data_IF_597426373424
#
_entry.id   IF_597426373424
#
_cell.length_a   1.000
_cell.length_b   1.000
_cell.length_c   1.000
_cell.angle_alpha   90.00
_cell.angle_beta   90.00
_cell.angle_gamma   90.00
#
_symmetry.space_group_name_H-M   'P 1'
#
loop_
_entity.id
_entity.type
_entity.pdbx_description
1 polymer ?
#
# COMPACT_ATOMS: atom_id res chain seq x y z
N UNK A 1 -20.81 -31.30 -0.79
CA UNK A 1 -19.85 -30.39 -1.51
C UNK A 1 -18.98 -29.29 -0.86
N UNK A 2 -18.31 -29.64 -0.21
CA UNK A 2 -16.82 -28.72 0.29
C UNK A 2 -16.91 -28.01 -0.56
N UNK A 3 -17.28 -26.89 -0.99
CA UNK A 3 -17.00 -25.76 -1.48
C UNK A 3 -16.52 -24.41 -0.59
N UNK A 4 -15.45 -24.65 -0.54
CA UNK A 4 -14.26 -23.26 0.78
C UNK A 4 -14.45 -22.25 -0.47
N UNK A 5 -14.93 -21.85 -1.94
CA UNK A 5 -14.81 -21.13 -2.67
C UNK A 5 -16.41 -19.85 -2.34
N UNK A 6 -16.22 -18.46 -2.49
CA UNK A 6 -17.07 -17.46 -1.76
C UNK A 6 -17.89 -16.62 -3.15
N UNK A 7 -19.04 -16.90 -3.40
CA UNK A 7 -19.65 -16.18 -4.73
C UNK A 7 -20.21 -15.03 -4.26
N UNK A 8 -20.32 -13.74 -5.30
CA UNK A 8 -21.20 -12.97 -5.09
C UNK A 8 -22.77 -13.39 -5.78
N UNK A 9 -23.38 -13.38 -5.41
CA UNK A 9 -25.43 -13.32 -5.63
C UNK A 9 -25.68 -12.14 -5.62
N UNK A 10 -27.10 -12.06 -6.69
CA UNK A 10 -27.49 -11.33 -6.55
C UNK A 10 -28.93 -11.31 -5.92
N UNK A 11 -29.58 -10.16 -5.26
CA UNK A 11 -30.78 -10.65 -4.60
C UNK A 11 -31.59 -9.70 -4.61
N UNK A 12 -33.12 -9.55 -5.21
CA UNK A 12 -34.26 -8.82 -5.14
C UNK A 12 -34.01 -8.35 -4.32
N UNK A 13 -34.18 -6.15 -3.93
CA UNK A 13 -34.05 -6.05 -3.15
C UNK A 13 -35.66 -5.76 -2.61
N UNK A 14 -36.81 -5.92 -3.61
CA UNK A 14 -38.05 -5.74 -3.07
C UNK A 14 -38.39 -7.18 -2.16
N UNK A 15 -37.87 -8.44 -2.44
CA UNK A 15 -38.34 -9.53 -2.07
C UNK A 15 -37.42 -10.07 -1.58
N UNK A 16 -36.21 -10.01 -1.29
CA UNK A 16 -34.72 -10.54 -0.53
C UNK A 16 -34.53 -12.05 -1.05
N UNK A 17 -35.36 -11.99 -2.28
CA UNK A 17 -34.93 -13.49 -2.78
C UNK A 17 -33.46 -13.61 -3.70
N UNK A 18 -33.20 -14.68 -4.07
CA UNK A 18 -31.84 -15.02 -5.21
C UNK A 18 -32.36 -14.66 -6.44
N UNK A 19 -31.52 -13.72 -7.06
CA UNK A 19 -31.82 -13.45 -8.05
C UNK A 19 -30.81 -13.89 -9.36
N UNK A 20 -30.44 -15.26 -8.48
CA UNK A 20 -29.15 -15.60 -9.74
C UNK A 20 -27.96 -15.40 -9.42
N UNK A 21 -26.80 -16.11 -9.95
CA UNK A 21 -25.54 -15.61 -10.09
C UNK A 21 -24.92 -14.70 -10.85
N UNK A 22 -23.87 -14.16 -10.32
CA UNK A 22 -23.04 -12.86 -10.89
C UNK A 22 -22.03 -13.52 -11.73
N UNK A 23 -21.71 -12.72 -12.69
CA UNK A 23 -20.78 -13.69 -14.18
C UNK A 23 -19.39 -13.06 -13.56
N UNK A 24 -19.45 -13.23 -12.19
CA UNK A 24 -17.79 -12.66 -11.58
C UNK A 24 -16.88 -14.17 -11.01
N UNK A 25 -15.86 -14.32 -10.96
CA UNK A 25 -15.01 -14.71 -10.75
C UNK A 25 -15.17 -15.34 -8.79
N UNK A 26 -15.28 -16.78 -8.62
CA UNK A 26 -15.35 -17.26 -7.43
C UNK A 26 -13.75 -16.71 -6.36
N UNK A 27 -13.96 -16.71 -4.78
CA UNK A 27 -13.18 -16.41 -4.53
C UNK A 27 -12.78 -17.46 -3.53
N UNK A 28 -11.52 -18.11 -3.70
CA UNK A 28 -10.90 -18.93 -2.94
C UNK A 28 -9.97 -18.81 -1.78
N UNK A 29 -9.46 -19.56 -1.24
CA UNK A 29 -8.48 -19.56 0.12
C UNK A 29 -8.91 -18.52 0.96
N UNK A 30 -9.90 -18.44 1.34
CA UNK A 30 -10.22 -16.69 2.32
C UNK A 30 -11.89 -17.62 3.35
N UNK A 31 -11.73 -17.35 4.32
CA UNK A 31 -12.80 -17.29 5.35
C UNK A 31 -13.46 -16.35 4.96
N UNK A 32 -13.88 -15.12 4.22
CA UNK A 32 -15.08 -14.90 3.95
C UNK A 32 -14.60 -13.87 3.10
N UNK A 33 -15.69 -12.91 2.34
CA UNK A 33 -15.71 -11.91 1.29
C UNK A 33 -16.72 -11.06 1.85
N UNK A 34 -16.04 -9.64 2.13
CA UNK A 34 -17.07 -8.81 1.75
C UNK A 34 -17.33 -7.91 0.71
N UNK A 35 -18.57 -7.22 0.33
CA UNK A 35 -18.67 -6.38 -1.02
C UNK A 35 -18.34 -4.99 -0.17
N UNK A 36 -17.45 -4.23 -1.09
CA UNK A 36 -17.05 -2.82 -0.89
C UNK A 36 -18.05 -1.97 -1.79
N UNK A 37 -18.06 -2.63 -2.58
CA UNK A 37 -19.01 -1.89 -3.96
C UNK A 37 -18.05 -2.13 -5.48
N UNK A 38 -19.61 -1.46 -6.29
CA UNK A 38 -18.78 -1.60 -7.59
C UNK A 38 -17.60 -0.60 -8.15
N UNK A 39 -16.90 -1.16 -8.99
CA UNK A 39 -16.27 -0.41 -10.50
C UNK A 39 -17.01 0.37 -11.28
N UNK A 40 -16.77 1.24 -12.42
CA UNK A 40 -17.59 2.26 -13.08
C UNK A 40 -17.24 1.25 -14.30
N UNK A 41 -16.98 -0.10 -14.43
CA UNK A 41 -16.77 -1.35 -15.36
C UNK A 41 -17.27 -2.07 -15.11
N UNK A 42 -18.13 -2.01 -14.06
CA UNK A 42 -18.81 -3.40 -13.60
C UNK A 42 -18.44 -4.44 -12.82
N UNK A 43 -16.99 -4.38 -12.19
CA UNK A 43 -16.42 -5.28 -11.62
C UNK A 43 -16.39 -5.17 -9.88
N UNK A 44 -16.93 -5.96 -9.04
CA UNK A 44 -17.23 -6.10 -8.01
C UNK A 44 -15.80 -6.24 -7.10
N UNK A 45 -15.82 -4.60 -6.47
CA UNK A 45 -14.65 -4.69 -4.99
C UNK A 45 -14.85 -5.29 -3.95
N UNK A 46 -14.23 -6.37 -3.60
CA UNK A 46 -14.71 -7.05 -2.38
C UNK A 46 -12.96 -7.23 -1.91
N UNK A 47 -13.06 -6.97 0.33
CA UNK A 47 -12.24 -7.47 0.65
C UNK A 47 -12.56 -9.06 0.79
N UNK A 48 -11.30 -9.57 0.75
CA UNK A 48 -10.95 -11.03 0.98
C UNK A 48 -9.90 -11.20 2.28
N UNK A 49 -10.68 -12.17 3.12
CA UNK A 49 -10.49 -11.94 4.79
C UNK A 49 -9.18 -13.67 4.57
N UNK A 50 -8.26 -13.29 4.71
CA UNK A 50 -7.24 -15.05 4.41
C UNK A 50 -7.23 -15.36 5.82
N UNK A 51 -7.38 -16.66 6.04
CA UNK A 51 -7.25 -17.41 6.81
C UNK A 51 -6.04 -17.19 8.02
N UNK A 52 -5.99 -17.74 8.64
CA UNK A 52 -4.51 -17.81 9.51
C UNK A 52 -4.57 -19.51 9.84
N UNK A 53 -2.82 -19.55 9.15
CA UNK A 53 -2.55 -21.23 9.06
C UNK A 53 -3.37 -22.48 9.53
N UNK A 54 -3.50 -22.05 11.03
CA UNK A 54 -4.45 -22.91 11.83
C UNK A 54 -5.81 -22.76 12.21
N UNK A 55 -6.52 -22.05 11.53
CA UNK A 55 -7.63 -21.29 11.40
C UNK A 55 -8.49 -22.79 10.71
N UNK A 56 -9.91 -23.25 11.47
CA UNK A 56 -10.74 -24.07 10.99
C UNK A 56 -11.36 -23.69 9.51
N UNK A 57 -11.35 -24.51 8.50
CA UNK A 57 -11.71 -24.50 7.35
C UNK A 57 -13.13 -24.36 7.39
N UNK A 58 -13.95 -24.32 7.83
CA UNK A 58 -15.28 -24.16 8.12
C UNK A 58 -15.39 -23.09 8.83
N UNK A 59 -16.50 -22.45 8.48
CA UNK A 59 -17.00 -21.19 9.11
C UNK A 59 -18.60 -21.16 9.14
N UNK A 60 -18.83 -22.37 9.43
CA UNK A 60 -20.55 -22.90 9.71
C UNK A 60 -20.60 -22.99 10.99
N UNK A 61 -20.12 -22.45 11.52
CA UNK A 61 -20.38 -22.05 12.96
C UNK A 61 -21.23 -20.65 13.14
N UNK A 62 -22.11 -20.55 13.67
CA UNK A 62 -22.97 -19.38 13.81
C UNK A 62 -22.04 -18.33 14.83
N UNK A 63 -21.36 -17.70 13.88
CA UNK A 63 -20.82 -16.28 14.56
C UNK A 63 -21.73 -15.55 15.76
N UNK A 64 -21.46 -15.37 16.76
CA UNK A 64 -22.55 -14.13 17.43
C UNK A 64 -22.66 -13.18 16.65
N UNK A 65 -24.24 -12.41 16.98
CA UNK A 65 -24.60 -11.42 16.21
C UNK A 65 -24.28 -10.28 16.52
N UNK A 66 -22.93 -10.07 17.28
CA UNK A 66 -22.19 -8.55 16.44
C UNK A 66 -20.86 -8.95 15.52
N UNK A 67 -20.41 -10.17 15.74
CA UNK A 67 -19.44 -10.71 14.67
C UNK A 67 -19.74 -11.02 13.45
N UNK A 68 -19.22 -9.95 12.38
CA UNK A 68 -19.45 -10.74 10.93
C UNK A 68 -18.55 -11.42 10.40
N UNK A 69 -17.57 -11.08 11.05
CA UNK A 69 -16.50 -12.32 10.65
C UNK A 69 -15.51 -12.49 12.18
N UNK A 70 -15.09 -14.24 12.17
CA UNK A 70 -14.50 -14.24 13.44
C UNK A 70 -12.59 -13.97 13.37
N UNK A 71 -12.41 -12.61 13.05
CA UNK A 71 -11.33 -11.99 13.14
C UNK A 71 -10.24 -12.53 14.01
N UNK A 72 -10.25 -13.75 14.91
CA UNK A 72 -9.14 -14.49 15.33
C UNK A 72 -8.84 -15.66 14.58
N UNK A 73 -9.50 -16.07 13.54
CA UNK A 73 -9.59 -16.95 12.12
C UNK A 73 -8.52 -16.06 11.18
N UNK A 74 -8.27 -14.98 11.27
CA UNK A 74 -7.96 -14.23 10.44
C UNK A 74 -5.89 -13.65 10.51
N UNK A 75 -5.90 -14.24 8.79
CA UNK A 75 -4.33 -13.33 9.15
C UNK A 75 -3.72 -12.14 8.18
N UNK A 76 -4.83 -11.55 7.66
CA UNK A 76 -4.87 -10.58 6.78
C UNK A 76 -5.85 -10.53 5.64
N UNK A 77 -5.48 -9.34 5.34
CA UNK A 77 -6.31 -8.74 4.05
C UNK A 77 -6.10 -8.56 2.51
N UNK A 78 -7.17 -8.80 1.73
CA UNK A 78 -6.57 -8.53 0.22
C UNK A 78 -7.86 -7.49 -0.42
N UNK A 79 -7.78 -6.51 -0.74
CA UNK A 79 -8.62 -6.32 -1.70
C UNK A 79 -8.81 -6.98 -3.18
N UNK A 80 -10.41 -7.26 -3.85
CA UNK A 80 -10.05 -7.94 -4.98
C UNK A 80 -10.92 -6.90 -5.80
N UNK A 81 -10.66 -7.20 -7.41
CA UNK A 81 -11.60 -6.78 -8.26
C UNK A 81 -12.00 -8.38 -8.76
N UNK A 82 -13.31 -8.11 -8.52
CA UNK A 82 -13.94 -9.42 -9.37
C UNK A 82 -14.96 -8.93 -10.77
N UNK A 83 -14.20 -8.57 -11.74
CA UNK A 83 -14.30 -8.19 -13.48
C UNK A 83 -15.42 -9.35 -13.64
N UNK A 84 -16.32 -8.51 -14.53
CA UNK A 84 -17.16 -9.74 -15.24
C UNK A 84 -16.61 -10.35 -16.64
N UNK A 85 -16.75 -12.00 -16.46
CA UNK A 85 -16.19 -12.69 -17.12
C UNK A 85 -14.89 -13.23 -17.33
N UNK A 86 -14.08 -12.52 -16.16
CA UNK A 86 -12.71 -12.83 -15.62
C UNK A 86 -13.11 -14.49 -15.13
N UNK A 87 -11.54 -15.07 -15.52
CA UNK A 87 -11.27 -16.21 -15.05
C UNK A 87 -10.93 -16.74 -13.60
N UNK A 88 -10.76 -14.85 -13.42
CA UNK A 88 -9.74 -14.98 -11.77
C UNK A 88 -9.91 -13.73 -10.97
N UNK A 89 -10.24 -13.66 -9.46
CA UNK A 89 -10.21 -12.55 -9.38
C UNK A 89 -8.25 -11.75 -9.31
N UNK A 90 -8.82 -10.19 -9.36
CA UNK A 90 -7.46 -9.16 -9.70
C UNK A 90 -7.33 -8.64 -8.33
N UNK A 91 -5.60 -8.79 -7.86
CA UNK A 91 -5.58 -8.33 -6.75
C UNK A 91 -5.58 -6.70 -6.69
N UNK A 92 -6.19 -5.72 -6.15
CA UNK A 92 -6.00 -4.30 -6.38
C UNK A 92 -5.13 -4.15 -5.31
N UNK A 93 -5.53 -4.22 -3.71
CA UNK A 93 -4.47 -3.70 -2.24
C UNK A 93 -4.02 -5.15 -1.46
N UNK A 94 -2.97 -5.13 -1.47
CA UNK A 94 -2.57 -6.62 -0.45
C UNK A 94 -2.23 -5.79 0.68
N UNK A 95 -2.31 -5.70 1.83
CA UNK A 95 -2.42 -5.25 3.48
C UNK A 95 -0.99 -6.03 3.69
N UNK A 96 -0.45 -5.62 4.76
CA UNK A 96 1.08 -6.14 5.42
C UNK A 96 0.24 -6.91 6.13
N UNK A 97 1.07 -8.08 6.84
CA UNK A 97 0.29 -9.19 7.58
C UNK A 97 -0.26 -8.72 8.92
N UNK A 98 -0.88 -9.55 9.84
CA UNK A 98 -1.58 -9.23 10.87
C UNK A 98 -2.59 -7.55 10.71
N UNK A 99 -2.80 -7.39 9.37
CA UNK A 99 -4.16 -6.46 9.06
C UNK A 99 -5.27 -7.39 9.11
N UNK A 100 -6.07 -6.67 10.20
CA UNK A 100 -7.23 -7.95 10.29
C UNK A 100 -8.40 -7.58 9.49
N UNK A 101 -8.90 -6.09 9.27
CA UNK A 101 -10.09 -5.53 8.73
C UNK A 101 -9.43 -4.34 7.93
N UNK A 102 -10.44 -4.01 6.42
CA UNK A 102 -10.43 -2.68 6.22
C UNK A 102 -11.54 -2.55 6.45
N UNK A 103 -11.74 -1.05 7.45
CA UNK A 103 -13.30 -0.73 7.16
C UNK A 103 -12.81 0.84 6.54
N UNK A 104 -14.37 0.51 5.58
CA UNK A 104 -14.87 1.57 4.78
C UNK A 104 -15.74 2.68 5.70
N UNK A 105 -15.58 3.37 6.43
CA UNK A 105 -15.95 4.81 6.86
C UNK A 105 -17.77 4.23 6.88
N UNK A 106 -18.48 3.73 6.73
CA UNK A 106 -19.82 3.78 6.64
C UNK A 106 -20.61 4.79 7.10
N UNK A 107 -20.34 5.94 7.44
CA UNK A 107 -20.51 7.19 7.32
C UNK A 107 -20.30 8.31 5.89
N UNK A 108 -19.11 7.53 5.49
CA UNK A 108 -18.74 8.14 3.97
C UNK A 108 -19.82 7.24 3.05
N UNK A 109 -19.79 5.93 2.94
CA UNK A 109 -20.93 5.57 2.51
C UNK A 109 -22.27 6.35 2.65
N UNK A 110 -22.72 6.57 3.66
CA UNK A 110 -23.94 6.69 4.20
C UNK A 110 -24.40 8.27 3.38
N UNK A 111 -23.07 8.85 3.50
CA UNK A 111 -23.08 10.47 2.88
C UNK A 111 -22.87 10.56 1.70
N UNK A 112 -23.03 9.39 0.51
CA UNK A 112 -23.31 9.65 -0.61
C UNK A 112 -22.01 10.46 -1.55
N UNK A 113 -20.79 10.62 -0.70
CA UNK A 113 -19.61 11.86 -0.98
C UNK A 113 -18.61 10.51 -1.43
N UNK A 114 -18.87 10.87 -3.25
CA UNK A 114 -17.49 10.64 -3.88
C UNK A 114 -16.59 12.01 -3.85
N UNK A 115 -15.72 11.30 -3.21
CA UNK A 115 -14.59 12.34 -2.62
C UNK A 115 -13.29 11.79 -4.31
N UNK A 116 -13.08 12.78 -4.80
CA UNK A 116 -11.85 12.43 -5.56
C UNK A 116 -10.86 11.71 -4.89
N UNK A 117 -10.15 10.57 -4.89
CA UNK A 117 -9.18 10.89 -4.49
C UNK A 117 -8.38 11.53 -4.40
N UNK A 118 -7.26 12.12 -3.82
CA UNK A 118 -5.94 12.90 -3.82
C UNK A 118 -4.93 12.02 -3.68
N UNK A 119 -4.54 10.95 -3.62
CA UNK A 119 -3.45 10.09 -3.35
C UNK A 119 -2.44 11.07 -3.46
N UNK A 120 -1.09 11.57 -2.24
CA UNK A 120 0.03 12.46 -2.23
C UNK A 120 0.86 11.90 -3.32
N UNK A 121 0.99 12.80 -5.16
CA UNK A 121 0.82 12.34 -6.32
C UNK A 121 2.86 12.61 -5.43
N UNK A 122 3.21 12.60 -4.75
CA UNK A 122 4.65 13.25 -4.47
C UNK A 122 5.34 12.63 -3.45
N UNK A 123 6.83 12.38 -3.40
CA UNK A 123 7.82 12.31 -2.22
C UNK A 123 7.30 13.32 -1.47
N UNK A 124 6.58 13.31 -0.27
CA UNK A 124 6.32 13.67 1.21
C UNK A 124 7.47 14.57 1.75
N UNK A 125 7.42 15.89 2.74
CA UNK A 125 7.78 16.74 2.44
C UNK A 125 9.29 16.34 3.18
N UNK A 126 9.20 14.95 4.01
CA UNK A 126 10.87 14.28 4.73
C UNK A 126 11.65 13.87 3.63
N UNK A 127 10.76 13.46 1.75
CA UNK A 127 11.77 13.38 1.08
C UNK A 127 12.82 14.62 1.04
N UNK A 128 12.01 15.64 0.87
CA UNK A 128 12.88 17.06 0.67
C UNK A 128 13.91 17.64 1.56
N UNK A 129 13.03 17.39 2.93
CA UNK A 129 14.10 17.74 3.92
C UNK A 129 15.62 16.85 4.04
N UNK A 130 15.51 15.53 4.08
CA UNK A 130 16.72 14.86 3.80
C UNK A 130 17.22 15.11 2.96
N UNK A 131 17.06 15.41 1.08
CA UNK A 131 17.90 16.07 0.52
C UNK A 131 18.52 16.87 0.40
N UNK A 132 17.80 18.20 0.94
CA UNK A 132 18.32 19.65 1.72
C UNK A 132 19.21 19.15 2.15
N UNK A 133 19.00 18.23 3.38
CA UNK A 133 20.21 17.82 4.39
C UNK A 133 21.37 17.74 3.67
N UNK A 134 21.58 16.36 2.82
CA UNK A 134 22.34 16.05 2.09
C UNK A 134 22.87 16.87 1.24
N UNK A 135 22.52 17.72 0.75
CA UNK A 135 22.99 18.64 0.17
C UNK A 135 23.74 19.62 0.58
N UNK A 136 23.29 20.22 2.01
CA UNK A 136 24.00 20.77 2.70
C UNK A 136 25.44 20.01 3.60
N UNK A 137 25.46 18.77 3.53
CA UNK A 137 26.73 17.96 4.34
C UNK A 137 27.77 18.00 3.22
N UNK A 138 27.38 17.38 2.38
CA UNK A 138 27.81 16.99 1.04
C UNK A 138 29.21 18.54 0.29
N UNK A 139 28.33 19.77 0.50
CA UNK A 139 28.40 21.03 -0.27
C UNK A 139 29.53 21.71 1.16
N UNK A 140 29.21 21.60 2.10
CA UNK A 140 30.00 21.65 3.36
C UNK A 140 31.34 20.98 3.44
N UNK A 141 31.05 20.11 3.04
CA UNK A 141 32.45 19.03 2.85
C UNK A 141 33.36 19.57 2.07
N UNK A 142 32.67 19.69 0.66
CA UNK A 142 33.50 20.30 -0.35
C UNK A 142 33.95 21.69 -0.62
N UNK A 143 33.38 22.48 0.18
CA UNK A 143 34.08 23.66 0.52
C UNK A 143 35.03 23.56 1.59
N UNK A 144 35.00 22.63 2.56
CA UNK A 144 36.15 22.56 3.31
C UNK A 144 37.34 22.07 2.77
N UNK A 145 37.21 20.80 1.63
CA UNK A 145 38.45 20.52 1.27
C UNK A 145 39.14 21.60 0.29
N UNK A 146 38.43 22.15 0.00
CA UNK A 146 38.28 23.31 -1.26
C UNK A 146 39.26 24.34 -0.33
N UNK A 147 38.96 24.73 0.62
CA UNK A 147 39.68 25.71 1.33
C UNK A 147 41.21 25.26 2.12
N UNK A 148 41.53 23.70 2.15
CA UNK A 148 42.43 23.11 2.75
C UNK A 148 43.10 22.75 1.11
N UNK A 149 42.95 22.38 0.29
CA UNK A 149 43.11 22.63 -1.08
C UNK A 149 43.97 24.05 -1.58
N UNK A 150 43.28 24.89 -1.51
CA UNK A 150 44.12 26.33 -1.81
C UNK A 150 44.77 26.93 -1.05
N UNK A 151 44.70 26.37 0.20
CA UNK A 151 46.01 26.74 1.57
C UNK A 151 46.95 26.08 1.62
N UNK A 152 46.86 24.87 1.25
CA UNK A 152 48.41 24.45 0.65
C UNK A 152 49.12 24.52 -0.69
N UNK A 153 48.39 24.95 -2.04
CA UNK A 153 49.03 25.47 -3.14
C UNK A 153 49.41 26.79 -3.30
N UNK A 154 48.92 28.06 -2.37
CA UNK A 154 49.35 28.83 -1.85
C UNK A 154 50.60 29.30 -1.12
N UNK A 155 50.98 27.81 -0.16
CA UNK A 155 51.67 27.74 0.40
C UNK A 155 53.38 26.98 -0.41
N UNK A 156 52.85 26.56 -1.20
CA UNK A 156 53.75 25.36 -2.09
C UNK A 156 54.26 26.64 -3.02
N UNK A 157 53.20 27.49 -3.71
CA UNK A 157 53.89 28.31 -3.88
C UNK A 157 54.91 29.82 -4.00
N UNK A 158 54.66 29.70 -2.12
CA UNK A 158 55.88 30.49 -1.84
C UNK A 158 56.92 29.72 -1.30
N UNK A 159 56.91 28.46 -1.22
CA UNK A 159 58.21 27.80 -1.39
C UNK A 159 59.21 27.96 -2.59
N UNK A 160 58.35 27.68 -3.31
CA UNK A 160 59.12 27.14 -4.53
C UNK A 160 59.71 28.86 -5.33
N UNK A 161 58.92 29.88 -4.72
CA UNK A 161 59.44 31.45 -5.07
C UNK A 161 60.89 31.16 -4.19
N UNK A 162 60.91 31.02 -2.43
CA UNK A 162 61.88 31.31 -1.76
C UNK A 162 62.67 30.65 -2.24
N UNK A 163 62.88 29.17 -3.26
CA UNK A 163 63.65 28.31 -3.68
C UNK A 163 64.39 28.88 -4.72
N UNK A 164 64.15 29.65 -5.46
CA UNK A 164 64.04 30.26 -6.72
C UNK A 164 65.10 31.65 -6.50
N UNK A 165 64.58 32.14 -5.16
CA UNK A 165 65.82 33.07 -4.87
C UNK A 165 66.84 33.09 -3.92
N UNK A 166 66.90 31.67 -3.58
CA UNK A 166 67.94 31.12 -2.91
C UNK A 166 68.97 30.57 -3.53
N UNK A 167 68.78 30.56 -5.40
CA UNK A 167 69.66 29.71 -6.35
C UNK A 167 70.54 30.36 -6.99
N UNK A 168 70.25 31.71 -7.02
CA UNK A 168 70.86 32.83 -7.69
C UNK A 168 72.13 33.74 -7.66
N UNK A 169 72.86 32.94 -6.31
CA UNK A 169 74.21 33.29 -5.86
C UNK A 169 75.20 32.01 -6.17
#
# INVERSE_FOLDING_TARGET
MDSTEWHLRRVDPVTGRDAGPLDVPAVSDVTTIRLLGWGPDGSALVVAYRPEPLAPTRFDQPLEIDQRTAYGNVRGVRVLALSPGAAEPRTMLTAPDQILAIDVADGVIESGRVREASPSGGVGGRFWWWTGLIILVWGGIAAYRGRVGLALWFGDRRVRRARAAAGED
#
